data_IF_526265745020
#
_entry.id   IF_526265745020
#
_cell.length_a   1.000
_cell.length_b   1.000
_cell.length_c   1.000
_cell.angle_alpha   90.00
_cell.angle_beta   90.00
_cell.angle_gamma   90.00
#
_symmetry.space_group_name_H-M   'P 1'
#
loop_
_entity.id
_entity.type
_entity.pdbx_description
1 polymer ?
#
# COMPACT_ATOMS: atom_id res chain seq x y z
N UNK A 1 30.46 -26.67 -21.05
CA UNK A 1 29.02 -26.41 -21.80
C UNK A 1 28.60 -25.49 -21.63
N UNK A 2 28.73 -25.57 -22.99
CA UNK A 2 27.09 -23.86 -23.70
C UNK A 2 26.40 -24.16 -23.41
N UNK A 3 25.14 -24.06 -22.72
CA UNK A 3 23.68 -23.98 -22.46
C UNK A 3 22.93 -23.26 -23.79
N UNK A 4 22.35 -23.63 -24.31
CA UNK A 4 21.74 -23.00 -25.73
C UNK A 4 20.60 -21.28 -25.37
N UNK A 5 21.65 -20.42 -25.47
CA UNK A 5 20.82 -18.92 -24.52
C UNK A 5 19.14 -18.64 -25.10
N UNK A 6 18.54 -19.64 -25.49
CA UNK A 6 17.13 -19.59 -25.90
C UNK A 6 16.41 -20.92 -24.80
N UNK A 7 17.02 -21.93 -24.33
CA UNK A 7 16.59 -22.45 -23.08
C UNK A 7 16.31 -22.14 -21.87
N UNK A 8 17.76 -20.97 -21.74
CA UNK A 8 17.80 -20.48 -20.38
C UNK A 8 16.82 -19.31 -20.51
N UNK A 9 16.14 -19.10 -21.42
CA UNK A 9 15.47 -17.75 -21.44
C UNK A 9 14.13 -18.10 -21.14
N UNK A 10 13.73 -19.57 -22.10
CA UNK A 10 12.26 -19.57 -21.53
C UNK A 10 12.07 -20.49 -20.70
N UNK A 11 12.89 -20.92 -19.70
CA UNK A 11 12.99 -22.05 -18.70
C UNK A 11 12.95 -20.40 -17.21
N UNK A 12 13.44 -19.02 -17.56
CA UNK A 12 13.35 -18.30 -16.84
C UNK A 12 12.30 -17.56 -17.00
N UNK A 13 11.34 -17.59 -18.02
CA UNK A 13 10.01 -16.96 -18.38
C UNK A 13 9.21 -18.14 -17.63
N UNK A 14 8.95 -19.19 -17.82
CA UNK A 14 8.02 -20.15 -17.26
C UNK A 14 8.26 -20.32 -15.46
N UNK A 15 9.31 -19.89 -15.02
CA UNK A 15 9.69 -19.94 -13.30
C UNK A 15 9.24 -18.54 -13.09
N UNK A 16 9.14 -17.43 -13.90
CA UNK A 16 8.44 -16.28 -13.34
C UNK A 16 7.36 -16.45 -13.55
N UNK A 17 6.62 -17.06 -14.26
CA UNK A 17 4.91 -17.27 -14.63
C UNK A 17 4.61 -18.21 -13.51
N UNK A 18 5.62 -19.20 -13.34
CA UNK A 18 4.98 -20.10 -11.93
C UNK A 18 5.19 -19.84 -10.73
N UNK A 19 6.35 -18.86 -10.57
CA UNK A 19 6.31 -18.12 -8.86
C UNK A 19 5.36 -17.06 -9.11
N UNK A 20 5.07 -16.18 -10.05
CA UNK A 20 4.14 -15.25 -9.60
C UNK A 20 2.32 -15.91 -9.21
N UNK A 21 2.25 -17.07 -9.99
CA UNK A 21 1.43 -18.48 -9.68
C UNK A 21 0.85 -18.44 -7.92
N UNK A 22 2.27 -18.73 -7.80
CA UNK A 22 2.76 -19.14 -6.13
C UNK A 22 2.35 -18.22 -5.52
N UNK A 23 2.91 -16.73 -5.74
CA UNK A 23 2.91 -15.24 -4.78
C UNK A 23 1.55 -15.24 -4.68
N UNK A 24 0.41 -15.32 -6.29
CA UNK A 24 -0.94 -15.07 -6.14
C UNK A 24 -1.72 -15.98 -4.77
N UNK A 25 -1.23 -17.15 -5.28
CA UNK A 25 -2.01 -18.07 -4.13
C UNK A 25 -1.81 -18.58 -2.84
N UNK A 26 -0.62 -17.75 -2.28
CA UNK A 26 -0.14 -17.51 -0.85
C UNK A 26 -0.95 -17.29 -0.41
N UNK A 27 -1.72 -15.28 -0.87
CA UNK A 27 -2.33 -14.69 -0.30
C UNK A 27 -1.66 -13.58 0.68
N UNK A 28 -0.36 -14.19 1.39
CA UNK A 28 0.37 -14.12 2.80
C UNK A 28 0.96 -12.35 1.68
N UNK A 29 0.84 -11.96 1.15
CA UNK A 29 1.21 -10.48 0.53
C UNK A 29 0.31 -9.51 1.13
N UNK A 30 -1.09 -10.42 0.62
CA UNK A 30 -2.76 -9.38 0.85
C UNK A 30 -2.58 -9.70 2.55
N UNK A 31 -2.56 -10.26 3.08
CA UNK A 31 -3.09 -10.35 4.50
C UNK A 31 -1.59 -9.44 4.97
N UNK A 32 -0.16 -9.30 5.04
CA UNK A 32 0.29 -8.48 5.16
C UNK A 32 0.10 -6.92 4.97
N UNK A 33 0.14 -6.49 3.98
CA UNK A 33 -0.73 -5.28 3.46
C UNK A 33 -1.92 -4.86 3.75
N UNK A 34 -3.07 -5.31 4.04
CA UNK A 34 -4.47 -5.29 4.61
C UNK A 34 -4.01 -4.94 6.09
N UNK A 35 -3.23 -5.49 6.78
CA UNK A 35 -2.85 -5.54 8.08
C UNK A 35 -2.57 -4.17 8.52
N UNK A 36 -1.11 -3.66 7.13
CA UNK A 36 -0.48 -2.51 7.60
C UNK A 36 -0.90 -1.11 7.21
N UNK A 37 -2.40 -1.10 6.40
CA UNK A 37 -3.34 -0.73 6.31
C UNK A 37 -4.29 -0.54 7.00
N UNK A 38 -4.76 -1.18 7.89
CA UNK A 38 -5.59 -1.40 8.61
C UNK A 38 -4.84 -0.79 9.82
N UNK A 39 -3.70 -0.77 10.28
CA UNK A 39 -3.09 -0.62 11.28
C UNK A 39 -2.81 1.29 11.44
N UNK A 40 -2.42 1.50 10.45
CA UNK A 40 -2.07 3.09 10.13
C UNK A 40 -3.25 4.10 9.63
N UNK A 41 -4.33 3.35 9.18
CA UNK A 41 -5.64 3.90 9.18
C UNK A 41 -6.18 3.93 10.68
N UNK A 42 -6.20 2.68 11.03
CA UNK A 42 -6.73 3.00 13.14
C UNK A 42 -6.21 4.11 14.06
N UNK A 43 -4.40 4.01 13.52
CA UNK A 43 -4.22 4.97 14.33
C UNK A 43 -4.62 6.63 13.76
N UNK A 44 -4.42 6.70 12.54
CA UNK A 44 -5.22 8.34 12.07
C UNK A 44 -6.45 7.95 12.32
N UNK A 45 -6.82 7.31 12.83
CA UNK A 45 -8.49 7.35 13.03
C UNK A 45 -8.32 8.06 14.86
N UNK A 46 -7.95 7.14 15.44
CA UNK A 46 -7.57 7.34 17.18
C UNK A 46 -7.19 8.57 17.03
N UNK A 47 -6.56 9.10 16.40
CA UNK A 47 -5.24 10.15 16.60
C UNK A 47 -6.53 11.21 16.40
N UNK A 48 -7.21 11.08 15.13
CA UNK A 48 -8.24 12.06 14.95
C UNK A 48 -9.50 12.25 16.05
N UNK A 49 -9.77 11.21 16.72
CA UNK A 49 -10.77 11.26 17.88
C UNK A 49 -10.53 11.88 18.93
N UNK A 50 -8.92 11.39 19.58
CA UNK A 50 -8.22 11.57 20.61
C UNK A 50 -8.05 13.49 20.81
N UNK A 51 -7.88 14.02 19.85
CA UNK A 51 -7.22 15.69 19.41
C UNK A 51 -8.24 16.24 19.95
N UNK A 52 -9.57 16.08 19.87
CA UNK A 52 -10.69 16.82 20.36
C UNK A 52 -10.64 17.14 21.59
N UNK A 53 -10.08 18.13 22.34
CA UNK A 53 -10.35 18.13 24.19
C UNK A 53 -12.15 18.68 24.30
N UNK A 54 -12.28 18.37 25.84
CA UNK A 54 -13.51 19.67 26.10
C UNK A 54 -13.12 20.63 25.44
N UNK A 55 -14.36 21.37 24.56
CA UNK A 55 -14.55 22.65 23.86
C UNK A 55 -14.77 23.86 25.05
N UNK A 56 -15.28 23.41 26.25
CA UNK A 56 -15.07 24.07 27.74
C UNK A 56 -14.36 24.45 28.65
N UNK A 57 -13.49 23.53 28.25
CA UNK A 57 -12.06 23.37 29.09
C UNK A 57 -11.60 24.71 29.18
N UNK A 58 -11.03 25.59 30.11
CA UNK A 58 -9.81 27.07 29.86
C UNK A 58 -8.43 26.53 29.56
N UNK A 59 -8.08 27.72 28.40
CA UNK A 59 -6.68 27.52 28.02
C UNK A 59 -5.96 27.33 29.27
N UNK A 60 -4.81 26.64 28.92
CA UNK A 60 -3.39 26.99 29.99
C UNK A 60 -2.27 27.86 29.57
N UNK A 61 -1.46 28.17 30.68
CA UNK A 61 -0.67 28.94 30.16
C UNK A 61 0.96 28.84 31.25
N UNK A 62 1.52 28.19 30.65
CA UNK A 62 2.70 27.86 31.80
C UNK A 62 2.09 26.78 32.54
N UNK A 63 1.49 25.65 32.64
CA UNK A 63 0.44 25.25 33.68
C UNK A 63 -0.74 25.85 34.21
N UNK A 64 -0.78 26.73 34.12
CA UNK A 64 -1.94 27.96 34.89
C UNK A 64 -3.29 28.20 34.26
N UNK A 65 -4.37 27.56 34.64
CA UNK A 65 -5.70 27.99 33.59
C UNK A 65 -5.77 29.78 33.62
N UNK A 66 -6.42 29.93 32.85
CA UNK A 66 -6.22 31.36 31.92
C UNK A 66 -7.61 31.65 32.01
N UNK A 67 -8.40 32.96 33.15
CA UNK A 67 -9.44 33.46 32.56
C UNK A 67 -9.65 34.47 31.60
N UNK A 68 -11.06 34.81 30.91
CA UNK A 68 -11.37 35.94 30.16
C UNK A 68 -10.85 37.56 30.55
N UNK A 69 -9.49 37.52 29.59
CA UNK A 69 -8.73 39.24 29.93
C UNK A 69 -7.31 38.90 30.49
N UNK A 70 -6.96 37.82 30.88
CA UNK A 70 -5.80 37.70 31.31
C UNK A 70 -5.09 37.59 30.01
N UNK A 71 -3.58 37.52 30.08
CA UNK A 71 -2.65 37.96 29.21
C UNK A 71 -1.33 37.03 29.61
N UNK A 72 -1.18 35.96 28.47
CA UNK A 72 -0.16 35.10 28.82
C UNK A 72 1.12 35.61 27.85
N UNK A 73 2.37 35.80 28.69
CA UNK A 73 3.07 35.67 28.22
C UNK A 73 4.11 34.80 28.25
N UNK A 74 4.94 34.00 27.25
CA UNK A 74 5.39 32.95 27.09
C UNK A 74 6.93 33.42 27.05
N UNK A 75 7.99 33.60 27.87
CA UNK A 75 9.04 33.32 27.38
C UNK A 75 10.12 32.00 26.41
N UNK A 76 10.24 32.02 25.94
CA UNK A 76 10.56 31.15 24.49
C UNK A 76 12.43 31.90 24.10
N UNK A 77 13.62 30.98 24.63
CA UNK A 77 14.65 31.27 24.16
C UNK A 77 14.90 31.50 22.54
N UNK A 78 13.85 30.90 22.34
CA UNK A 78 13.45 30.63 20.51
C UNK A 78 13.04 32.06 19.77
N UNK A 79 12.78 32.14 18.62
CA UNK A 79 11.87 33.15 17.76
C UNK A 79 10.27 32.70 18.04
N UNK A 80 10.17 32.51 19.00
CA UNK A 80 8.57 32.37 19.60
C UNK A 80 8.10 33.14 20.62
N UNK A 81 8.83 33.94 21.36
CA UNK A 81 8.25 34.28 22.51
C UNK A 81 7.08 35.52 22.22
N UNK A 82 6.36 35.60 23.01
CA UNK A 82 5.20 36.73 22.78
C UNK A 82 4.18 36.96 24.08
N UNK A 83 3.33 37.80 23.94
CA UNK A 83 2.14 38.08 24.52
C UNK A 83 1.05 37.78 24.14
N UNK A 84 0.40 36.45 24.36
CA UNK A 84 -0.90 36.04 24.01
C UNK A 84 -2.38 36.62 24.59
N UNK A 85 -2.92 36.67 23.84
CA UNK A 85 -4.32 37.49 24.96
C UNK A 85 -5.19 36.12 24.65
N UNK A 86 -6.44 36.00 26.08
CA UNK A 86 -7.23 34.30 26.38
C UNK A 86 -7.85 34.33 25.07
N UNK A 87 -8.28 35.59 24.39
CA UNK A 87 -9.08 34.68 23.07
C UNK A 87 -7.97 34.35 21.70
N UNK A 88 -7.25 34.38 21.75
CA UNK A 88 -5.94 34.38 20.68
C UNK A 88 -5.71 33.03 21.26
N UNK A 89 -5.56 32.59 22.37
CA UNK A 89 -4.94 31.23 22.51
C UNK A 89 -5.87 30.50 22.48
N UNK A 90 -7.27 31.24 22.29
CA UNK A 90 -8.84 29.96 22.07
C UNK A 90 -8.52 29.54 20.82
N UNK A 91 -8.49 30.68 19.90
CA UNK A 91 -8.39 30.66 18.74
C UNK A 91 -7.53 29.89 17.98
N UNK A 92 -6.24 29.79 18.49
CA UNK A 92 -5.47 28.81 18.30
C UNK A 92 -5.59 27.39 18.65
N UNK A 93 -6.00 26.84 19.63
CA UNK A 93 -6.75 25.82 19.88
C UNK A 93 -7.52 24.92 19.14
N UNK A 94 -8.39 25.91 18.53
CA UNK A 94 -9.78 25.50 17.69
C UNK A 94 -9.05 25.28 16.62
N UNK A 95 -8.04 26.13 15.97
CA UNK A 95 -7.35 26.14 14.54
C UNK A 95 -6.49 24.74 14.52
N UNK A 96 -5.61 24.48 15.67
CA UNK A 96 -4.83 23.51 15.88
C UNK A 96 -5.77 21.58 15.95
N UNK A 97 -6.31 21.88 16.48
CA UNK A 97 -7.57 20.83 16.76
C UNK A 97 -8.04 21.03 15.19
N UNK A 98 -8.47 21.67 14.77
CA UNK A 98 -9.66 21.39 13.16
C UNK A 98 -8.93 20.61 11.92
N UNK A 99 -7.16 21.44 11.77
CA UNK A 99 -6.21 21.03 11.49
C UNK A 99 -5.76 19.44 11.59
N UNK A 100 -5.46 18.99 13.00
CA UNK A 100 -5.09 17.96 13.06
C UNK A 100 -6.19 16.98 12.74
N UNK A 101 -7.55 17.30 13.53
CA UNK A 101 -8.86 16.38 12.94
C UNK A 101 -8.56 16.22 11.56
N UNK A 102 -8.49 16.88 11.14
CA UNK A 102 -8.99 17.05 9.42
C UNK A 102 -7.25 16.06 8.95
N UNK A 103 -6.26 16.07 8.97
CA UNK A 103 -5.40 15.40 8.75
C UNK A 103 -5.70 14.06 9.40
N UNK A 104 -6.62 13.69 10.34
CA UNK A 104 -6.39 12.33 10.89
C UNK A 104 -7.70 11.89 10.03
N UNK A 105 -8.72 12.59 9.54
CA UNK A 105 -9.52 11.72 8.99
C UNK A 105 -9.17 11.77 7.61
N UNK A 106 -8.84 12.75 7.30
CA UNK A 106 -7.87 12.52 5.40
C UNK A 106 -7.07 11.54 5.32
N UNK A 107 -5.99 11.14 6.56
CA UNK A 107 -5.50 10.04 6.19
C UNK A 107 -5.97 8.39 6.35
N UNK A 108 -7.13 8.15 7.69
CA UNK A 108 -7.88 7.25 7.60
C UNK A 108 -9.22 7.23 6.17
N UNK A 109 -9.20 8.27 5.67
CA UNK A 109 -10.23 7.99 4.53
C UNK A 109 -9.13 7.33 3.23
N UNK A 110 -8.13 7.92 2.94
CA UNK A 110 -7.06 7.50 2.34
C UNK A 110 -6.89 6.11 2.68
N UNK A 111 -6.41 5.46 3.74
CA UNK A 111 -6.14 3.91 3.54
C UNK A 111 -7.41 3.19 3.50
N UNK A 112 -9.00 3.20 3.77
CA UNK A 112 -9.87 2.84 3.26
C UNK A 112 -9.71 2.67 1.95
N UNK A 113 -9.57 4.11 1.28
CA UNK A 113 -9.36 3.88 -0.42
C UNK A 113 -8.56 2.96 -0.95
N UNK A 114 -7.37 2.92 -0.46
CA UNK A 114 -5.95 2.05 -0.63
C UNK A 114 -6.16 0.40 -0.41
N UNK A 115 -7.24 0.25 0.93
CA UNK A 115 -7.55 -1.02 1.14
C UNK A 115 -8.39 -2.04 -0.04
N UNK A 116 -9.43 -1.19 -0.92
CA UNK A 116 -9.85 -1.72 -2.12
C UNK A 116 -8.96 -2.12 -3.28
N UNK A 117 -8.05 -1.72 -3.88
CA UNK A 117 -6.81 -2.22 -4.55
C UNK A 117 -6.35 -3.22 -4.35
N UNK A 118 -6.08 -3.08 -3.25
CA UNK A 118 -5.07 -3.94 -2.10
C UNK A 118 -6.35 -5.26 -2.13
N UNK A 119 -7.48 -5.40 -1.86
CA UNK A 119 -8.35 -6.30 -1.33
C UNK A 119 -8.92 -7.31 -3.09
N UNK A 120 -8.71 -6.21 -3.76
CA UNK A 120 -9.23 -6.59 -5.11
C UNK A 120 -8.09 -7.53 -5.90
N UNK A 121 -6.75 -6.75 -6.30
CA UNK A 121 -5.86 -7.12 -6.91
C UNK A 121 -4.77 -8.16 -6.10
N UNK A 122 -4.62 -8.39 -5.50
CA UNK A 122 -4.37 -9.25 -4.40
C UNK A 122 -5.34 -10.32 -3.84
N UNK A 123 -6.14 -10.58 -4.69
CA UNK A 123 -7.31 -11.64 -4.71
C UNK A 123 -6.34 -13.24 -4.65
N UNK A 124 -6.39 -14.45 -3.93
CA UNK A 124 -5.99 -15.43 -4.51
C UNK A 124 -6.70 -16.13 -4.98
N UNK A 125 -7.91 -15.95 -5.03
CA UNK A 125 -9.33 -16.57 -5.40
C UNK A 125 -8.96 -16.26 -7.49
N UNK A 126 -8.28 -14.86 -7.29
CA UNK A 126 -8.20 -14.59 -9.11
C UNK A 126 -7.16 -15.18 -9.78
N UNK A 127 -7.64 -16.84 -11.31
CA UNK A 127 -6.84 -17.46 -10.95
C UNK A 127 -5.93 -16.53 -12.11
N UNK A 128 -4.80 -17.41 -11.94
CA UNK A 128 -3.58 -16.14 -12.54
C UNK A 128 -3.66 -16.73 -14.31
N UNK A 129 -3.71 -15.43 -15.31
CA UNK A 129 -4.06 -15.54 -16.39
C UNK A 129 -5.61 -15.88 -16.97
N UNK A 130 -5.24 -15.68 -18.33
CA UNK A 130 -6.55 -15.55 -19.06
C UNK A 130 -6.52 -17.05 -19.15
N UNK A 131 -7.80 -17.74 -19.45
CA UNK A 131 -8.12 -19.10 -19.99
C UNK A 131 -7.67 -19.37 -21.62
N UNK A 132 -7.77 -20.79 -22.12
CA UNK A 132 -7.30 -20.77 -23.56
C UNK A 132 -8.20 -21.99 -23.64
N UNK A 133 -8.79 -21.68 -24.92
CA UNK A 133 -9.27 -22.86 -25.69
C UNK A 133 -8.54 -23.70 -25.82
N UNK A 134 -9.40 -24.68 -25.28
CA UNK A 134 -9.09 -26.22 -25.46
C UNK A 134 -8.23 -27.27 -24.75
N UNK A 135 -8.32 -28.05 -24.87
CA UNK A 135 -7.63 -29.25 -23.91
C UNK A 135 -5.90 -28.97 -23.74
N UNK A 136 -5.77 -29.65 -22.01
CA UNK A 136 -4.33 -29.77 -22.25
C UNK A 136 -3.54 -31.00 -22.40
N UNK A 137 -2.33 -30.64 -23.27
CA UNK A 137 -2.16 -31.78 -24.28
C UNK A 137 -1.36 -32.84 -23.48
N UNK A 138 -1.39 -32.88 -21.97
CA UNK A 138 -0.46 -33.41 -20.73
C UNK A 138 -1.91 -34.19 -20.40
N UNK A 139 -2.91 -33.50 -19.69
CA UNK A 139 -3.55 -34.25 -18.87
C UNK A 139 -5.12 -34.10 -19.23
N UNK A 140 -5.73 -33.39 -20.75
CA UNK A 140 -6.97 -33.42 -21.08
C UNK A 140 -7.61 -32.30 -20.84
N UNK A 141 -7.42 -31.31 -19.66
CA UNK A 141 -8.62 -30.74 -18.99
C UNK A 141 -8.67 -29.80 -19.55
N UNK A 142 -9.19 -29.20 -19.61
CA UNK A 142 -9.85 -27.81 -19.96
C UNK A 142 -9.00 -26.47 -18.71
N UNK A 143 -8.04 -26.65 -18.46
CA UNK A 143 -7.10 -25.72 -17.33
C UNK A 143 -6.38 -25.49 -17.56
N UNK A 144 -5.82 -24.95 -18.94
CA UNK A 144 -4.94 -24.06 -19.57
C UNK A 144 -5.18 -22.34 -19.32
N UNK A 145 -4.18 -21.63 -18.92
CA UNK A 145 -4.41 -20.30 -18.48
C UNK A 145 -3.18 -19.56 -18.85
N UNK A 146 -3.20 -18.27 -20.04
CA UNK A 146 -2.06 -18.21 -20.31
C UNK A 146 -1.80 -16.51 -19.85
N UNK A 147 -0.55 -15.99 -19.97
CA UNK A 147 -0.41 -14.50 -19.56
C UNK A 147 0.93 -14.14 -20.36
N UNK A 148 0.93 -13.18 -20.68
CA UNK A 148 2.12 -12.10 -21.19
C UNK A 148 2.83 -12.15 -19.57
N UNK A 149 4.27 -12.36 -20.03
CA UNK A 149 5.12 -12.22 -19.13
C UNK A 149 6.37 -11.42 -19.39
N UNK A 150 7.39 -10.90 -18.54
CA UNK A 150 8.09 -10.08 -19.07
C UNK A 150 9.28 -10.32 -18.00
N UNK A 151 10.69 -10.75 -18.61
CA UNK A 151 11.80 -11.40 -17.91
C UNK A 151 12.73 -10.26 -18.31
N UNK A 152 13.41 -9.30 -17.34
CA UNK A 152 14.47 -8.45 -17.71
C UNK A 152 15.82 -8.79 -17.38
N UNK A 153 16.89 -8.35 -17.84
CA UNK A 153 18.19 -9.16 -17.43
C UNK A 153 19.72 -7.95 -17.75
N UNK A 154 19.90 -7.84 -16.74
CA UNK A 154 20.56 -6.50 -16.12
C UNK A 154 22.11 -7.49 -16.57
N UNK A 155 22.41 -7.29 -17.96
CA UNK A 155 24.19 -7.07 -18.19
C UNK A 155 24.92 -5.54 -17.95
N UNK A 156 25.52 -5.36 -17.01
CA UNK A 156 26.27 -4.42 -16.90
C UNK A 156 25.62 -3.07 -16.80
N UNK A 157 25.39 -1.91 -17.61
CA UNK A 157 24.63 -0.92 -18.34
C UNK A 157 23.69 -0.99 -19.02
N UNK A 158 23.48 -2.51 -19.68
CA UNK A 158 22.28 -2.72 -20.62
C UNK A 158 21.46 -3.47 -20.08
N UNK A 159 20.32 -3.37 -20.04
CA UNK A 159 19.01 -3.95 -19.66
C UNK A 159 18.68 -5.02 -20.94
N UNK A 160 18.03 -6.00 -21.01
CA UNK A 160 17.39 -6.65 -22.38
C UNK A 160 16.63 -7.33 -21.42
N UNK A 161 15.32 -6.60 -22.22
CA UNK A 161 13.87 -7.32 -21.77
C UNK A 161 13.20 -8.70 -22.79
N UNK A 162 13.08 -9.56 -22.46
CA UNK A 162 12.02 -10.46 -23.09
C UNK A 162 11.03 -10.87 -22.80
N UNK A 163 10.00 -10.65 -23.67
CA UNK A 163 8.52 -10.80 -23.24
C UNK A 163 7.59 -11.93 -24.24
N UNK A 164 7.31 -12.66 -23.41
CA UNK A 164 6.78 -14.16 -24.00
C UNK A 164 5.32 -14.00 -23.75
N UNK A 165 4.02 -14.77 -24.10
CA UNK A 165 2.93 -15.26 -23.69
C UNK A 165 2.99 -16.54 -23.45
N UNK A 166 3.18 -17.05 -21.97
CA UNK A 166 3.55 -18.41 -20.93
C UNK A 166 2.34 -18.84 -20.63
N UNK A 167 1.62 -19.93 -21.41
CA UNK A 167 0.81 -20.89 -21.02
C UNK A 167 1.34 -21.94 -19.64
N UNK A 168 0.16 -22.18 -19.17
CA UNK A 168 0.64 -23.02 -17.71
C UNK A 168 -0.81 -23.82 -17.45
N UNK A 169 -0.15 -25.16 -17.02
CA UNK A 169 -1.61 -26.03 -16.57
C UNK A 169 -1.79 -26.37 -15.33
N UNK A 170 -2.60 -27.02 -14.17
CA UNK A 170 -2.25 -27.43 -13.23
C UNK A 170 -1.69 -28.94 -12.83
N UNK A 171 -1.25 -29.48 -13.89
CA UNK A 171 -0.93 -30.78 -14.13
C UNK A 171 0.42 -30.81 -14.40
N UNK A 172 1.28 -28.94 -14.71
CA UNK A 172 2.45 -28.79 -14.92
C UNK A 172 3.06 -28.58 -16.16
N UNK A 173 2.48 -28.59 -17.13
CA UNK A 173 2.73 -28.22 -18.48
C UNK A 173 2.60 -26.90 -18.54
N UNK A 174 3.52 -26.62 -19.19
CA UNK A 174 4.12 -25.29 -19.33
C UNK A 174 4.45 -25.17 -20.82
N UNK A 175 4.30 -24.05 -21.52
CA UNK A 175 4.65 -23.79 -23.12
C UNK A 175 4.56 -22.52 -23.35
N UNK A 176 6.14 -22.03 -24.08
CA UNK A 176 6.13 -20.42 -24.27
C UNK A 176 5.84 -20.25 -25.84
N UNK A 177 4.97 -19.29 -26.22
CA UNK A 177 4.91 -18.60 -27.35
C UNK A 177 5.28 -17.14 -27.57
N UNK A 178 6.40 -17.22 -28.83
CA UNK A 178 6.40 -15.23 -29.33
C UNK A 178 4.98 -14.60 -29.31
N UNK A 179 4.99 -13.14 -28.42
CA UNK A 179 3.79 -12.73 -28.51
C UNK A 179 3.36 -12.20 -29.99
#
# INVERSE_FOLDING_TARGET
MTVAPGRDMTNALVDRARGERERRSSGRSRASALFALAVVGGIGLLLALTVGGDPNEPPTCDDKTMTRGDVCVIYSSGSGGGSFSYDEMVDRRESSNTVMRGIGFGLAGLCAVLMIPVATRLDPSTPWGTPVAGACPRCGKPNRRERKTTHSISQGRTTYSYTGVVTLCTCGFSAVRRP
#
